data_IF_686980738035
#
_entry.id   IF_686980738035
#
_cell.length_a   1.000
_cell.length_b   1.000
_cell.length_c   1.000
_cell.angle_alpha   90.00
_cell.angle_beta   90.00
_cell.angle_gamma   90.00
#
_symmetry.space_group_name_H-M   'P 1'
#
loop_
_entity.id
_entity.type
_entity.pdbx_description
1 polymer ?
#
# COMPACT_ATOMS: atom_id res chain seq x y z
N UNK A 1 -6.97 10.34 -27.77
CA UNK A 1 -6.94 10.29 -26.43
C UNK A 1 -5.23 9.50 -25.66
N UNK A 2 -4.90 8.53 -26.77
CA UNK A 2 -3.58 8.13 -26.49
C UNK A 2 -2.45 8.88 -26.55
N UNK A 3 -2.27 9.71 -27.34
CA UNK A 3 -1.28 10.74 -27.92
C UNK A 3 -0.92 11.17 -26.73
N UNK A 4 -2.07 12.26 -25.26
CA UNK A 4 -1.74 12.49 -24.05
C UNK A 4 -1.06 11.97 -23.30
N UNK A 5 -1.72 10.29 -23.02
CA UNK A 5 -0.51 9.52 -22.25
C UNK A 5 0.69 9.14 -22.52
N UNK A 6 0.90 8.53 -23.75
CA UNK A 6 2.06 8.37 -24.75
C UNK A 6 3.07 9.55 -24.31
N UNK A 7 2.78 10.74 -24.38
CA UNK A 7 3.51 11.86 -24.06
C UNK A 7 4.06 12.16 -22.77
N UNK A 8 2.96 11.68 -21.40
CA UNK A 8 3.02 11.77 -20.84
C UNK A 8 3.96 10.57 -19.98
N UNK A 9 4.06 9.28 -20.64
CA UNK A 9 4.56 8.05 -20.45
C UNK A 9 6.14 8.40 -20.80
N UNK A 10 6.41 9.12 -22.20
CA UNK A 10 7.79 9.64 -22.11
C UNK A 10 8.66 10.72 -21.46
N UNK A 11 7.62 11.38 -20.28
CA UNK A 11 7.39 12.85 -19.66
C UNK A 11 7.99 11.90 -18.25
N UNK A 12 7.46 11.00 -17.66
CA UNK A 12 7.95 10.17 -16.95
C UNK A 12 9.16 9.45 -17.06
N UNK A 13 9.21 8.51 -17.65
CA UNK A 13 10.78 8.32 -17.78
C UNK A 13 11.96 9.44 -17.63
N UNK A 14 11.84 10.37 -18.35
CA UNK A 14 12.63 11.33 -18.09
C UNK A 14 12.67 12.17 -16.85
N UNK A 15 12.01 11.94 -16.22
CA UNK A 15 11.50 12.64 -15.07
C UNK A 15 12.71 12.13 -13.64
N UNK A 16 13.10 12.56 -12.88
CA UNK A 16 14.12 12.05 -11.65
C UNK A 16 13.00 11.48 -10.29
N UNK A 17 13.10 10.63 -10.12
CA UNK A 17 12.29 9.97 -8.81
C UNK A 17 11.61 11.45 -7.85
N UNK A 18 12.80 12.26 -7.46
CA UNK A 18 12.11 13.43 -6.49
C UNK A 18 10.71 13.60 -6.95
N UNK A 19 10.93 14.20 -8.19
CA UNK A 19 10.07 15.16 -9.12
C UNK A 19 8.91 14.80 -9.52
N UNK A 20 8.61 12.84 -9.41
CA UNK A 20 7.63 12.32 -10.09
C UNK A 20 6.39 12.54 -9.23
N UNK A 21 6.48 13.06 -7.87
CA UNK A 21 4.91 13.04 -7.30
C UNK A 21 4.59 14.46 -8.23
N UNK A 22 4.94 15.57 -8.07
CA UNK A 22 4.60 16.58 -9.24
C UNK A 22 4.06 16.68 -10.45
N UNK A 23 4.29 15.22 -11.34
CA UNK A 23 3.99 14.95 -12.44
C UNK A 23 2.48 14.43 -12.32
N UNK A 24 2.85 13.82 -11.47
CA UNK A 24 1.16 12.27 -11.55
C UNK A 24 0.11 13.94 -10.44
N UNK A 25 0.23 14.64 -9.50
CA UNK A 25 -0.27 15.62 -10.00
C UNK A 25 -1.04 15.96 -11.33
N UNK A 26 -0.34 16.17 -12.26
CA UNK A 26 -0.75 16.87 -13.18
C UNK A 26 -2.35 15.67 -13.99
N UNK A 27 -1.94 14.52 -13.78
CA UNK A 27 -2.21 13.61 -13.92
C UNK A 27 -4.17 13.56 -13.58
N UNK A 28 -4.32 13.77 -12.10
CA UNK A 28 -5.18 13.69 -11.72
C UNK A 28 -6.28 14.83 -12.04
N UNK A 29 -5.37 15.76 -12.28
CA UNK A 29 -6.23 17.21 -13.35
C UNK A 29 -7.06 17.00 -14.89
N UNK A 30 -6.34 15.42 -15.52
CA UNK A 30 -7.02 15.51 -16.91
C UNK A 30 -7.55 14.46 -17.28
N UNK A 31 -7.94 13.39 -15.73
CA UNK A 31 -8.13 11.95 -15.98
C UNK A 31 -10.16 11.98 -15.82
N UNK A 32 -10.97 11.23 -16.93
CA UNK A 32 -12.50 11.18 -17.03
C UNK A 32 -12.47 10.06 -16.06
N UNK A 33 -11.91 8.78 -16.07
CA UNK A 33 -12.25 7.87 -15.24
C UNK A 33 -10.64 6.82 -14.97
N UNK A 34 -10.58 6.43 -13.84
CA UNK A 34 -8.97 5.70 -13.23
C UNK A 34 -9.31 4.17 -13.93
N UNK A 35 -11.03 3.66 -14.57
CA UNK A 35 -10.68 1.87 -15.22
C UNK A 35 -10.21 2.81 -16.82
N UNK A 36 -10.18 3.71 -17.41
CA UNK A 36 -9.88 3.91 -18.92
C UNK A 36 -8.78 4.37 -18.81
N UNK A 37 -7.85 4.65 -17.84
CA UNK A 37 -6.26 4.81 -17.72
C UNK A 37 -5.48 3.69 -17.35
N UNK A 38 -6.32 2.76 -16.65
CA UNK A 38 -5.79 1.08 -16.47
C UNK A 38 -4.88 0.30 -17.04
N UNK A 39 -5.69 0.43 -18.48
CA UNK A 39 -5.32 -0.44 -19.45
C UNK A 39 -3.85 0.10 -20.15
N UNK A 40 -4.10 1.73 -20.42
CA UNK A 40 -2.56 2.72 -21.14
C UNK A 40 -1.74 2.56 -19.86
N UNK A 41 -1.87 2.56 -18.55
CA UNK A 41 -0.94 2.82 -17.57
C UNK A 41 0.38 1.29 -17.78
N UNK A 42 -0.64 0.04 -17.54
CA UNK A 42 -0.01 -1.40 -18.00
C UNK A 42 0.61 -1.20 -19.67
N UNK A 43 -0.25 -0.58 -20.50
CA UNK A 43 0.68 -0.80 -21.81
C UNK A 43 1.79 0.07 -21.84
N UNK A 44 2.05 0.81 -20.85
CA UNK A 44 2.83 2.08 -21.28
C UNK A 44 3.95 2.10 -20.24
N UNK A 45 3.92 0.80 -19.63
CA UNK A 45 5.12 0.70 -18.37
C UNK A 45 5.18 1.80 -17.43
N UNK A 46 4.30 2.38 -17.24
CA UNK A 46 3.51 3.28 -15.82
C UNK A 46 4.10 2.58 -14.78
N UNK A 47 3.27 1.66 -14.43
CA UNK A 47 2.93 1.10 -13.47
C UNK A 47 4.53 0.69 -12.91
N UNK A 48 6.00 0.27 -12.83
CA UNK A 48 6.86 0.48 -12.53
C UNK A 48 6.97 1.62 -11.52
N UNK A 49 6.50 2.84 -12.32
CA UNK A 49 7.41 4.28 -11.90
C UNK A 49 6.28 4.49 -10.75
N UNK A 50 5.01 4.76 -11.16
CA UNK A 50 3.84 4.49 -9.98
C UNK A 50 3.99 4.29 -8.73
N UNK A 51 4.61 2.96 -8.79
CA UNK A 51 4.92 2.10 -7.65
C UNK A 51 6.30 2.91 -7.01
N UNK A 52 7.04 2.99 -8.00
CA UNK A 52 8.36 3.76 -6.90
C UNK A 52 8.12 5.54 -6.80
N UNK A 53 7.05 5.99 -7.40
CA UNK A 53 6.49 7.58 -6.95
C UNK A 53 5.65 7.13 -5.42
N UNK A 54 4.88 6.11 -5.40
CA UNK A 54 4.24 5.44 -3.75
C UNK A 54 5.46 5.47 -2.50
N UNK A 55 6.57 5.05 -2.71
CA UNK A 55 7.51 5.12 -1.78
C UNK A 55 8.46 6.67 -1.17
N UNK A 56 8.21 7.68 -2.18
CA UNK A 56 8.42 8.70 -1.96
C UNK A 56 8.31 9.83 -1.00
N UNK A 57 8.60 10.80 -0.38
CA UNK A 57 8.35 11.47 0.49
C UNK A 57 7.63 12.82 -0.05
N UNK A 58 6.33 12.78 -0.08
CA UNK A 58 5.07 13.88 -0.65
C UNK A 58 5.14 15.14 0.50
N UNK A 59 5.67 15.91 1.01
CA UNK A 59 5.77 16.65 2.16
C UNK A 59 6.21 18.11 1.50
N UNK A 60 7.58 18.06 0.42
CA UNK A 60 7.58 19.09 -0.34
C UNK A 60 6.24 19.76 -1.44
N UNK A 61 5.32 18.74 -1.89
CA UNK A 61 4.36 18.91 -2.92
C UNK A 61 2.99 19.27 -2.04
N UNK A 62 2.22 20.50 -2.50
CA UNK A 62 1.21 20.74 -2.07
C UNK A 62 0.41 20.03 -2.27
N UNK A 63 -0.43 19.63 -1.24
CA UNK A 63 -1.05 18.63 -1.04
C UNK A 63 -0.99 17.36 -1.26
N UNK A 64 0.37 16.85 -1.67
CA UNK A 64 0.97 15.47 -1.91
C UNK A 64 0.45 14.05 -1.33
N UNK A 65 0.63 14.63 -0.09
CA UNK A 65 0.04 13.26 0.85
C UNK A 65 -1.12 12.82 0.96
N UNK A 66 -2.54 14.31 0.35
CA UNK A 66 -4.00 13.37 -0.05
C UNK A 66 -3.63 12.73 -1.41
N UNK A 67 -2.97 13.58 -2.31
CA UNK A 67 -3.06 12.96 -3.87
C UNK A 67 -1.97 11.42 -3.62
N UNK A 68 -1.32 10.85 -3.01
CA UNK A 68 -0.69 9.86 -2.76
C UNK A 68 -1.70 8.82 -2.08
N UNK A 69 -1.99 9.23 -1.17
CA UNK A 69 -3.42 8.35 -0.58
C UNK A 69 -4.54 8.42 -1.19
N UNK A 70 -5.30 9.23 -1.82
CA UNK A 70 -6.22 9.18 -2.37
C UNK A 70 -6.80 8.87 -4.01
N UNK A 71 -5.53 9.30 -4.66
CA UNK A 71 -5.96 9.11 -5.93
C UNK A 71 -4.79 8.58 -6.50
N UNK A 72 -3.60 8.40 -6.12
CA UNK A 72 -2.21 7.04 -6.60
C UNK A 72 -2.45 5.99 -6.02
N UNK A 73 -2.53 6.13 -4.45
CA UNK A 73 -2.81 4.33 -3.99
C UNK A 73 -4.23 3.51 -5.07
N UNK A 74 -5.05 4.23 -5.01
CA UNK A 74 -5.93 3.98 -6.05
C UNK A 74 -6.44 3.31 -7.37
N UNK A 75 -4.88 4.40 -8.13
CA UNK A 75 -4.56 3.57 -9.04
C UNK A 75 -3.68 2.87 -9.01
N UNK A 76 -2.61 2.16 -8.13
CA UNK A 76 -1.74 1.60 -8.24
C UNK A 76 -2.64 0.08 -8.00
N UNK A 77 -3.61 0.36 -6.86
CA UNK A 77 -4.86 -0.45 -6.54
C UNK A 77 -5.49 -1.40 -7.91
N UNK A 78 -6.07 -0.40 -8.60
CA UNK A 78 -6.51 -0.68 -9.36
C UNK A 78 -6.14 -1.20 -10.59
N UNK A 79 -4.19 -0.87 -10.95
CA UNK A 79 -3.66 -1.32 -11.85
C UNK A 79 -3.15 -2.88 -11.44
N UNK A 80 -3.25 -3.22 -10.24
CA UNK A 80 -2.60 -4.26 -9.77
C UNK A 80 -3.69 -5.43 -9.91
N UNK A 81 -4.73 -5.03 -9.66
CA UNK A 81 -6.09 -6.20 -9.25
C UNK A 81 -6.56 -6.30 -10.66
N UNK A 82 -5.56 -7.10 -11.22
CA UNK A 82 -5.82 -7.74 -12.84
C UNK A 82 -5.53 -9.37 -12.32
N UNK A 83 -6.07 -10.16 -13.44
CA UNK A 83 -5.73 -11.77 -13.65
C UNK A 83 -4.99 -11.78 -14.40
N UNK A 84 -3.97 -12.44 -14.70
CA UNK A 84 -2.61 -12.45 -15.83
C UNK A 84 -2.61 -14.03 -15.58
N UNK A 85 -2.87 -14.48 -17.20
CA UNK A 85 -3.03 -15.89 -17.69
C UNK A 85 -1.35 -16.19 -17.70
N UNK A 86 -0.62 -16.95 -16.95
CA UNK A 86 0.93 -17.23 -16.41
C UNK A 86 1.32 -18.21 -17.75
N UNK A 87 0.20 -19.34 -18.88
CA UNK A 87 0.17 -19.84 -18.65
C UNK A 87 0.35 -19.41 -20.84
N UNK A 88 -0.27 -18.17 -21.02
CA UNK A 88 -0.49 -17.48 -22.06
C UNK A 88 0.97 -16.97 -22.74
N UNK A 89 1.28 -18.40 -23.98
CA UNK A 89 2.52 -17.45 -24.43
C UNK A 89 3.16 -16.09 -24.74
N UNK A 90 1.84 -15.62 -25.13
CA UNK A 90 2.07 -13.85 -25.93
C UNK A 90 2.30 -13.02 -24.58
N UNK A 91 1.86 -13.29 -23.34
CA UNK A 91 2.17 -12.31 -22.08
C UNK A 91 2.87 -13.46 -20.79
N UNK A 92 3.55 -14.39 -21.12
CA UNK A 92 4.04 -15.02 -20.23
C UNK A 92 5.09 -14.07 -19.15
N UNK A 93 6.18 -13.29 -20.31
CA UNK A 93 7.04 -12.70 -19.68
C UNK A 93 6.45 -11.45 -18.98
N UNK A 94 5.53 -11.35 -19.40
CA UNK A 94 4.92 -9.84 -18.65
C UNK A 94 4.26 -9.89 -16.87
N UNK A 95 3.24 -11.20 -17.00
CA UNK A 95 3.13 -11.84 -16.31
C UNK A 95 3.69 -12.54 -15.18
N UNK A 96 4.83 -13.28 -15.70
CA UNK A 96 6.03 -13.03 -14.57
C UNK A 96 6.54 -11.79 -14.17
N UNK A 97 6.93 -10.94 -14.63
CA UNK A 97 7.67 -10.06 -14.06
C UNK A 97 6.29 -9.23 -13.28
N UNK A 98 5.11 -9.14 -13.49
CA UNK A 98 3.74 -8.51 -12.72
C UNK A 98 3.83 -9.32 -10.89
N UNK A 99 3.26 -10.84 -11.40
CA UNK A 99 3.81 -11.47 -10.13
C UNK A 99 5.01 -11.57 -9.62
N UNK A 100 5.93 -11.83 -9.66
CA UNK A 100 6.98 -12.18 -9.30
C UNK A 100 7.74 -10.91 -8.84
N UNK A 101 7.56 -9.54 -9.12
CA UNK A 101 8.20 -8.18 -9.34
C UNK A 101 7.20 -7.24 -8.74
N UNK A 102 6.54 -6.54 -9.25
CA UNK A 102 5.53 -5.75 -9.27
C UNK A 102 4.86 -5.70 -8.44
N UNK A 103 3.87 -6.84 -7.99
CA UNK A 103 2.94 -7.47 -7.08
C UNK A 103 3.91 -7.11 -5.79
N UNK A 104 4.85 -8.15 -5.60
CA UNK A 104 5.87 -7.96 -4.38
C UNK A 104 5.97 -5.96 -4.21
N UNK A 105 6.70 -5.79 -5.00
CA UNK A 105 6.68 -4.30 -4.61
C UNK A 105 6.01 -3.14 -4.46
N UNK A 106 4.85 -3.60 -4.83
CA UNK A 106 3.45 -2.87 -5.14
C UNK A 106 2.87 -2.78 -3.26
N UNK A 107 2.93 -4.52 -2.82
CA UNK A 107 2.74 -4.34 -1.59
C UNK A 107 3.83 -4.01 -0.38
N UNK A 108 5.02 -3.57 -0.77
CA UNK A 108 6.10 -2.96 -0.13
C UNK A 108 5.89 -1.33 -0.38
N UNK A 109 5.16 -0.76 -1.08
CA UNK A 109 5.02 0.01 -1.10
C UNK A 109 3.53 0.98 -0.70
N UNK A 110 2.91 0.05 -0.14
CA UNK A 110 1.65 0.47 0.23
C UNK A 110 2.14 0.30 1.66
N UNK A 111 2.70 -0.39 2.21
CA UNK A 111 3.27 -0.47 3.38
C UNK A 111 4.24 0.57 4.29
N UNK A 112 5.24 1.02 3.03
CA UNK A 112 6.40 2.07 3.32
C UNK A 112 5.08 3.76 3.03
N UNK A 113 4.12 3.54 2.30
CA UNK A 113 3.24 4.97 2.64
C UNK A 113 2.55 5.20 3.47
N UNK A 114 1.97 4.14 4.08
CA UNK A 114 1.38 3.75 5.63
C UNK A 114 2.21 4.77 6.64
N UNK A 115 3.62 3.88 6.42
CA UNK A 115 4.91 4.40 7.70
C UNK A 115 4.99 5.83 7.58
N UNK A 116 5.19 6.36 6.64
CA UNK A 116 4.96 7.50 6.02
C UNK A 116 4.37 9.01 6.75
N UNK A 117 2.95 8.19 6.09
CA UNK A 117 1.83 8.67 6.85
C UNK A 117 1.41 8.97 8.50
N UNK A 118 2.10 7.24 9.17
CA UNK A 118 1.75 7.26 10.55
C UNK A 118 3.06 7.96 11.20
N UNK A 119 4.47 8.01 10.69
CA UNK A 119 5.59 9.47 10.94
C UNK A 119 4.72 10.81 11.36
N UNK A 120 4.45 11.19 9.66
CA UNK A 120 3.87 12.52 9.56
C UNK A 120 2.36 12.72 10.53
N UNK A 121 1.35 11.89 11.23
CA UNK A 121 0.44 11.80 12.06
C UNK A 121 1.14 12.16 13.53
N UNK A 122 2.18 11.45 14.21
CA UNK A 122 2.86 11.68 15.25
C UNK A 122 3.65 13.13 15.20
N UNK A 123 4.09 13.28 14.11
CA UNK A 123 4.38 14.75 14.46
C UNK A 123 3.66 15.76 14.30
N UNK A 124 2.56 15.39 13.46
CA UNK A 124 1.23 16.58 13.46
C UNK A 124 -0.01 16.58 14.13
N UNK A 125 0.12 15.39 15.53
CA UNK A 125 -0.98 15.05 15.90
C UNK A 125 -2.13 16.10 16.97
N UNK A 126 -1.28 17.31 17.25
CA UNK A 126 -1.97 18.55 17.50
C UNK A 126 -2.65 19.26 16.83
N UNK A 127 -2.33 19.22 15.08
CA UNK A 127 -3.17 20.17 14.68
C UNK A 127 -3.99 19.52 13.92
N UNK A 128 -4.90 19.62 13.39
CA UNK A 128 -6.68 19.79 12.55
C UNK A 128 -5.68 18.54 11.55
N UNK A 129 -4.30 18.80 11.16
CA UNK A 129 -3.74 18.05 9.85
C UNK A 129 -3.55 16.77 9.97
N UNK A 130 -3.63 16.65 11.79
CA UNK A 130 -2.99 15.00 12.00
C UNK A 130 -3.95 13.93 11.55
N UNK A 131 -5.58 15.03 11.97
CA UNK A 131 -6.61 14.16 11.80
C UNK A 131 -6.69 13.41 10.35
N UNK A 132 -6.28 14.42 9.12
CA UNK A 132 -6.06 14.36 7.57
C UNK A 132 -5.65 12.98 7.35
N UNK A 133 -4.08 12.56 7.98
CA UNK A 133 -3.13 12.02 7.84
C UNK A 133 -3.66 10.28 8.66
N UNK A 134 -4.70 10.56 9.50
CA UNK A 134 -5.35 9.06 9.75
C UNK A 134 -6.39 8.86 8.54
N UNK A 135 -6.92 9.81 8.58
CA UNK A 135 -7.81 9.13 7.30
C UNK A 135 -7.20 8.71 5.44
N UNK A 136 -6.53 9.63 5.43
CA UNK A 136 -5.14 9.05 4.55
C UNK A 136 -4.57 7.77 4.87
N UNK A 137 -3.76 7.14 5.89
CA UNK A 137 -3.48 6.04 6.04
C UNK A 137 -4.75 5.20 5.92
N UNK A 138 -5.94 5.28 6.41
CA UNK A 138 -7.12 4.60 6.56
C UNK A 138 -7.48 4.06 4.58
N UNK A 139 -7.17 5.24 3.99
CA UNK A 139 -7.41 5.04 2.28
C UNK A 139 -6.39 3.79 2.16
N UNK A 140 -5.35 4.23 2.31
CA UNK A 140 -4.23 3.29 1.60
C UNK A 140 -4.21 2.39 2.06
N UNK A 141 -4.62 1.87 3.55
CA UNK A 141 -4.86 0.51 4.47
C UNK A 141 -5.98 -0.49 3.58
N UNK A 142 -6.89 0.38 3.42
CA UNK A 142 -8.76 0.02 2.87
C UNK A 142 -7.79 -0.56 1.05
N UNK A 143 -6.96 0.33 0.08
CA UNK A 143 -6.63 -0.63 -0.73
C UNK A 143 -5.75 -1.15 -0.91
N UNK A 144 -4.90 -1.73 -0.23
CA UNK A 144 -3.99 -2.65 0.19
C UNK A 144 -4.98 -4.34 0.55
N UNK A 145 -5.93 -3.94 1.75
CA UNK A 145 -6.44 -5.02 1.57
C UNK A 145 -7.48 -5.05 0.47
N UNK A 146 -8.07 -4.40 -0.27
CA UNK A 146 -8.48 -4.80 -1.83
C UNK A 146 -7.95 -5.97 -2.32
N UNK A 147 -6.21 -5.17 -3.26
CA UNK A 147 -5.16 -5.90 -3.26
C UNK A 147 -5.33 -7.34 -3.01
N UNK A 148 -5.06 -7.37 -1.67
CA UNK A 148 -4.90 -8.88 -0.88
C UNK A 148 -6.01 -9.83 -1.30
N UNK A 149 -7.56 -9.44 -1.16
CA UNK A 149 -8.25 -9.33 -1.43
C UNK A 149 -8.98 -10.28 -2.67
N UNK A 150 -8.08 -9.37 -3.55
CA UNK A 150 -8.22 -9.71 -5.08
C UNK A 150 -7.25 -11.04 -5.21
N UNK A 151 -6.09 -10.96 -4.38
CA UNK A 151 -4.86 -11.98 -4.63
C UNK A 151 -4.95 -12.97 -3.65
N UNK A 152 -6.67 -13.40 -3.21
CA UNK A 152 -6.27 -13.86 -2.07
C UNK A 152 -6.12 -15.89 -2.28
N UNK A 153 -5.46 -16.08 -3.37
CA UNK A 153 -4.91 -17.24 -3.42
C UNK A 153 -3.55 -17.37 -3.53
N UNK A 154 -2.94 -16.08 -3.44
CA UNK A 154 -1.45 -15.80 -3.88
C UNK A 154 -0.69 -16.03 -2.33
N UNK A 155 -0.69 -17.08 -2.16
CA UNK A 155 0.20 -17.61 -0.56
C UNK A 155 0.98 -16.47 0.21
N UNK A 156 2.25 -16.09 -1.25
CA UNK A 156 3.46 -15.53 -1.31
C UNK A 156 3.36 -14.44 -0.87
N UNK A 157 2.31 -13.03 -1.42
CA UNK A 157 2.14 -12.19 -0.56
C UNK A 157 1.60 -11.83 0.65
N UNK A 158 0.57 -12.97 1.27
CA UNK A 158 0.51 -12.78 2.75
C UNK A 158 1.72 -12.95 3.59
N UNK A 159 2.88 -14.17 3.04
CA UNK A 159 3.92 -14.21 3.42
C UNK A 159 4.84 -13.36 3.76
N UNK A 160 4.83 -12.41 2.20
CA UNK A 160 5.56 -11.08 2.53
C UNK A 160 5.25 -9.99 3.43
N UNK A 161 4.06 -9.59 3.69
CA UNK A 161 3.49 -8.93 4.51
C UNK A 161 3.80 -9.22 6.21
N UNK A 162 3.66 -10.71 6.07
CA UNK A 162 3.79 -11.11 7.52
C UNK A 162 5.34 -11.23 8.28
N UNK A 163 6.20 -11.12 6.72
CA UNK A 163 8.08 -11.61 7.01
C UNK A 163 8.52 -10.16 7.10
N UNK A 164 7.62 -9.06 6.86
CA UNK A 164 7.92 -7.85 6.69
C UNK A 164 8.35 -6.90 7.37
N UNK A 165 9.60 -6.56 7.98
CA UNK A 165 10.28 -5.64 9.60
C UNK A 165 9.10 -4.45 9.00
N UNK A 166 8.94 -3.94 8.17
CA UNK A 166 8.47 -2.63 7.94
C UNK A 166 6.98 -2.30 8.08
N UNK A 167 6.38 -3.80 8.19
CA UNK A 167 4.69 -4.43 8.10
C UNK A 167 5.07 -4.63 9.66
N UNK A 168 5.83 -4.90 10.23
CA UNK A 168 6.03 -5.42 11.94
C UNK A 168 5.97 -3.54 12.64
N UNK A 169 6.97 -2.51 11.99
CA UNK A 169 7.41 -1.31 12.49
C UNK A 169 6.00 -0.41 12.53
N UNK A 170 4.88 -1.15 12.22
CA UNK A 170 3.71 0.30 11.84
C UNK A 170 3.10 -0.32 13.28
N UNK A 171 3.05 -1.77 13.94
CA UNK A 171 2.46 -1.79 15.30
C UNK A 171 3.95 -0.50 16.34
N UNK A 172 5.00 -0.27 16.05
CA UNK A 172 5.54 0.39 17.35
C UNK A 172 5.31 1.75 17.32
N UNK A 173 3.83 1.96 18.15
CA UNK A 173 3.49 3.07 18.36
C UNK A 173 2.48 2.89 19.57
N UNK A 174 2.59 3.94 20.15
CA UNK A 174 1.34 4.15 21.85
C UNK A 174 0.51 5.03 21.39
N UNK A 175 0.11 5.69 20.32
CA UNK A 175 -1.22 6.05 20.02
C UNK A 175 -2.30 5.11 19.66
N UNK A 176 -3.59 5.82 20.75
CA UNK A 176 -4.48 4.38 20.55
C UNK A 176 -4.78 4.54 19.12
N UNK A 177 -5.28 5.47 18.27
CA UNK A 177 -6.06 5.92 17.32
C UNK A 177 -4.76 4.89 16.43
N UNK A 178 -4.00 4.88 15.96
CA UNK A 178 -2.51 3.96 14.86
C UNK A 178 -2.69 2.30 15.69
N UNK A 179 -2.59 2.72 16.92
CA UNK A 179 -2.74 0.85 17.50
C UNK A 179 -3.87 0.55 17.08
N UNK A 180 -5.38 1.21 16.90
CA UNK A 180 -6.25 0.42 16.64
C UNK A 180 -6.56 0.16 15.63
N UNK A 181 -6.39 1.45 14.63
CA UNK A 181 -5.37 0.99 12.89
C UNK A 181 -4.93 -0.31 12.83
N UNK A 182 -3.65 -0.18 13.10
CA UNK A 182 -3.03 -1.38 12.40
C UNK A 182 -3.13 -2.92 13.65
N UNK A 183 -4.24 -3.02 14.77
CA UNK A 183 -4.30 -3.87 14.72
C UNK A 183 -5.66 -4.77 13.91
N UNK A 184 -6.71 -3.68 13.58
CA UNK A 184 -7.69 -4.12 12.35
C UNK A 184 -7.25 -4.14 11.07
N UNK A 185 -5.88 -3.84 10.73
CA UNK A 185 -5.53 -4.28 9.77
C UNK A 185 -4.66 -5.56 9.74
N UNK A 186 -4.06 -5.77 10.75
CA UNK A 186 -3.52 -7.38 11.07
C UNK A 186 -4.38 -8.36 11.01
N UNK A 187 -5.95 -8.33 11.83
CA UNK A 187 -6.99 -9.13 11.60
C UNK A 187 -7.17 -9.22 10.64
N UNK A 188 -7.49 -7.84 9.73
CA UNK A 188 -8.19 -8.09 7.91
C UNK A 188 -6.89 -8.89 7.13
N UNK A 189 -5.49 -8.78 7.39
CA UNK A 189 -4.33 -9.87 6.69
C UNK A 189 -5.10 -11.17 7.38
N UNK A 190 -4.50 -11.59 8.44
CA UNK A 190 -5.24 -12.72 9.20
C UNK A 190 -6.19 -13.31 8.76
N UNK A 191 -7.53 -12.71 8.82
CA UNK A 191 -8.76 -13.29 8.61
C UNK A 191 -9.74 -12.71 7.71
N UNK A 192 -9.50 -11.93 6.58
CA UNK A 192 -10.51 -11.24 4.78
C UNK A 192 -9.58 -12.34 4.19
N UNK A 193 -8.31 -12.14 4.58
CA UNK A 193 -7.50 -13.29 3.50
C UNK A 193 -8.22 -14.31 3.00
N UNK A 194 -9.11 -14.94 2.12
CA UNK A 194 -9.55 -15.82 1.32
C UNK A 194 -9.75 -17.02 1.86
N UNK A 195 -9.13 -18.02 0.92
CA UNK A 195 -9.58 -19.54 0.92
C UNK A 195 -8.06 -19.97 1.65
N UNK A 196 -6.93 -19.76 1.47
CA UNK A 196 -5.70 -19.40 2.48
C UNK A 196 -6.14 -18.67 3.52
N UNK A 197 -6.27 -19.40 4.73
CA UNK A 197 -6.55 -18.54 5.77
C UNK A 197 -4.90 -17.41 6.25
N UNK A 198 -4.88 -16.27 5.72
CA UNK A 198 -3.44 -15.58 6.92
C UNK A 198 -3.03 -16.21 8.44
N UNK A 199 -4.07 -16.65 8.77
CA UNK A 199 -3.60 -17.43 9.78
C UNK A 199 -2.73 -18.54 10.11
N UNK A 200 -3.16 -19.69 8.46
CA UNK A 200 -2.57 -20.90 8.57
C UNK A 200 -0.65 -20.39 8.27
N UNK A 201 -0.55 -19.15 6.86
CA UNK A 201 0.68 -18.56 6.85
C UNK A 201 1.01 -17.90 8.24
N UNK A 202 0.71 -17.67 8.97
CA UNK A 202 0.93 -17.19 10.38
C UNK A 202 1.65 -18.30 11.16
N UNK A 203 1.24 -19.30 11.15
CA UNK A 203 1.42 -20.34 11.88
C UNK A 203 2.94 -20.63 10.94
N UNK A 204 3.03 -21.47 10.02
CA UNK A 204 4.29 -21.12 9.44
C UNK A 204 5.05 -20.68 9.67
N UNK A 205 5.41 -18.95 10.05
CA UNK A 205 6.11 -18.10 10.44
C UNK A 205 6.93 -19.12 11.72
N UNK A 206 8.10 -18.00 11.56
CA UNK A 206 9.43 -18.69 12.89
C UNK A 206 8.72 -18.66 13.96
N UNK A 207 9.06 -18.92 14.82
CA UNK A 207 9.05 -18.83 16.34
C UNK A 207 9.20 -17.37 16.56
N UNK A 208 10.16 -16.77 16.64
CA UNK A 208 10.62 -15.48 16.85
C UNK A 208 9.61 -14.39 16.38
N UNK A 209 9.50 -14.76 14.92
CA UNK A 209 8.29 -13.70 14.31
C UNK A 209 7.01 -13.68 14.79
N UNK A 210 6.73 -15.11 15.18
CA UNK A 210 5.35 -14.96 15.88
C UNK A 210 5.40 -14.44 17.35
N UNK A 211 6.53 -14.52 18.13
CA UNK A 211 6.21 -14.16 19.08
C UNK A 211 6.39 -12.63 19.12
N UNK A 212 6.95 -12.26 17.96
CA UNK A 212 7.16 -10.16 18.11
C UNK A 212 6.07 -9.90 17.82
N UNK A 213 4.46 -10.64 17.19
CA UNK A 213 3.67 -10.19 16.98
C UNK A 213 2.69 -10.37 18.60
N UNK A 214 2.74 -11.25 18.79
CA UNK A 214 2.11 -12.06 19.69
C UNK A 214 2.53 -10.64 21.34
N UNK A 215 3.97 -10.52 21.45
CA UNK A 215 3.94 -10.08 22.65
C UNK A 215 3.87 -8.02 22.64
N UNK A 216 3.78 -7.57 21.10
CA UNK A 216 3.41 -6.32 21.31
C UNK A 216 2.14 -6.02 20.68
N UNK A 217 1.52 -6.97 20.28
CA UNK A 217 -0.76 -7.23 20.48
C UNK A 217 -0.96 -7.69 21.89
N UNK A 218 -0.11 -8.58 22.76
CA UNK A 218 -0.31 -8.51 24.22
C UNK A 218 -0.11 -7.15 24.86
N UNK A 219 1.11 -6.43 24.52
CA UNK A 219 1.66 -5.42 25.01
C UNK A 219 0.08 -4.20 25.03
N UNK A 220 -0.03 -4.17 23.53
CA UNK A 220 -0.82 -3.07 23.33
C UNK A 220 -2.33 -3.08 23.89
N UNK A 221 -2.70 -4.47 24.14
CA UNK A 221 -3.93 -4.79 25.06
C UNK A 221 -4.34 -4.22 26.04
N UNK A 222 -2.90 -4.88 26.84
CA UNK A 222 -2.80 -4.60 28.11
C UNK A 222 -2.87 -2.65 28.54
N UNK A 223 -2.03 -2.24 27.70
CA UNK A 223 -1.78 -0.56 28.12
C UNK A 223 -3.15 -0.03 27.76
N UNK A 224 -4.15 -0.36 26.59
CA UNK A 224 -4.97 0.41 26.34
C UNK A 224 -6.65 -0.28 27.42
N UNK A 225 -6.76 -1.53 27.76
CA UNK A 225 -7.03 -1.98 28.88
C UNK A 225 -7.02 -1.07 29.87
N UNK A 226 -5.74 -1.03 30.64
CA UNK A 226 -5.92 0.17 31.74
C UNK A 226 -6.21 1.71 31.37
N UNK A 227 -6.15 2.26 30.53
CA UNK A 227 -6.41 3.48 29.96
C UNK A 227 -7.61 3.90 29.59
N UNK A 228 -8.83 2.86 29.87
CA UNK A 228 -10.31 3.16 29.34
C UNK A 228 -10.65 2.69 31.22
N UNK A 229 -9.59 2.86 32.15
CA UNK A 229 -9.98 2.90 33.16
C UNK A 229 -9.57 4.51 33.76
N UNK A 230 -10.43 5.59 33.18
CA UNK A 230 -9.99 6.82 33.50
C UNK A 230 -11.11 7.52 33.08
#
# INVERSE_FOLDING_TARGET
>A
MSSNLVGFAKELSRTKPGDLPEKFLQLDSRSKSITSVKHEIISLDILPILLLTLRQDFTAVPNGWRLASISLSKLACSCMCVELDRNNAKTKTWSTKFYDQYLPQGIDSFILLTRHMQDRYTHEKKSHIGQDYLSYMNTVISNLLELLAFHANEYSLIKQILVSPKFMELFLTDDVYLCSLMISMFEDVIRKSGRLTGASVFYELSNKLKQDYVNELAYKLTVFDNNDVG
#
